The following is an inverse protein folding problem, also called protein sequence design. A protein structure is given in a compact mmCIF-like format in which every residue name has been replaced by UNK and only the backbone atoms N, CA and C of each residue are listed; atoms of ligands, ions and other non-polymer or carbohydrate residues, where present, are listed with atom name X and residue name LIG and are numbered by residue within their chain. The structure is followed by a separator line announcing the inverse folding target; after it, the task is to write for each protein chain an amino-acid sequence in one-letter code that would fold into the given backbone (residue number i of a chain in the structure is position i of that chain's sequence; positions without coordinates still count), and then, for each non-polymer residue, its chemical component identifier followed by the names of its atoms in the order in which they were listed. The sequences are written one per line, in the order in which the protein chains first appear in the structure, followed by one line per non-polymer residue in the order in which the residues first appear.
data_IF_458084131080
#
_entry.id   IF_458084131080
#
_cell.length_a   1.000
_cell.length_b   1.000
_cell.length_c   1.000
_cell.angle_alpha   90.00
_cell.angle_beta   90.00
_cell.angle_gamma   90.00
#
_symmetry.space_group_name_H-M   'P 1'
#
loop_
_entity.id
_entity.type
_entity.pdbx_description
1 polymer ?
#
# COMPACT_ATOMS: atom_id res chain seq x y z
N UNK A 1 -20.77 25.45 35.99
CA UNK A 1 -19.70 25.89 34.45
C UNK A 1 -19.44 24.02 34.42
N UNK A 2 -19.43 23.17 33.10
CA UNK A 2 -18.76 22.25 33.22
C UNK A 2 -18.70 21.71 31.73
N UNK A 3 -17.52 20.81 31.61
CA UNK A 3 -16.35 21.30 30.47
C UNK A 3 -17.31 20.84 29.41
N UNK A 4 -16.91 21.10 28.31
CA UNK A 4 -16.79 20.51 26.59
C UNK A 4 -15.85 20.10 26.06
N UNK A 5 -16.42 18.85 26.74
CA UNK A 5 -15.05 17.80 25.90
C UNK A 5 -15.73 16.50 24.61
N UNK A 6 -15.47 17.76 23.91
CA UNK A 6 -15.52 16.89 22.44
C UNK A 6 -14.65 16.39 22.10
N UNK A 7 -14.78 14.50 22.62
CA UNK A 7 -14.12 14.12 21.58
C UNK A 7 -14.26 13.74 20.32
N UNK A 8 -13.97 14.15 19.42
CA UNK A 8 -14.32 13.72 17.88
C UNK A 8 -13.61 12.79 17.77
N UNK A 9 -14.16 11.53 18.00
CA UNK A 9 -13.57 10.19 17.26
C UNK A 9 -13.46 10.73 15.60
N UNK A 10 -12.69 10.89 15.10
CA UNK A 10 -12.23 10.96 14.05
C UNK A 10 -11.91 9.58 13.95
N UNK A 11 -12.88 8.34 14.32
CA UNK A 11 -13.02 7.28 13.70
C UNK A 11 -12.44 7.81 12.45
N UNK A 12 -11.08 7.53 11.62
CA UNK A 12 -10.66 7.16 10.35
C UNK A 12 -11.69 5.84 9.90
N UNK A 13 -12.32 6.35 8.63
CA UNK A 13 -13.47 5.47 8.15
C UNK A 13 -12.22 3.65 7.60
N UNK A 14 -12.83 2.85 7.77
CA UNK A 14 -11.63 1.69 7.77
C UNK A 14 -12.36 1.24 6.46
N UNK A 15 -12.83 2.23 5.42
CA UNK A 15 -13.51 1.70 4.65
C UNK A 15 -13.02 2.28 3.40
N UNK A 16 -12.16 1.70 2.49
CA UNK A 16 -11.97 1.63 1.07
C UNK A 16 -10.52 1.06 1.10
N UNK A 17 -9.80 0.06 0.19
CA UNK A 17 -9.14 0.52 -0.40
C UNK A 17 -8.89 1.42 -1.14
N UNK A 18 -8.36 2.33 -1.21
CA UNK A 18 -7.60 3.72 -1.71
C UNK A 18 -7.20 3.31 -3.29
N UNK A 19 -8.16 2.68 -4.39
CA UNK A 19 -7.64 2.22 -5.42
C UNK A 19 -7.57 3.45 -6.20
N UNK A 20 -6.83 3.56 -6.58
CA UNK A 20 -5.95 4.38 -7.30
C UNK A 20 -5.99 4.05 -9.02
N UNK A 21 -6.64 5.28 -10.06
CA UNK A 21 -6.34 4.29 -11.42
C UNK A 21 -5.16 5.22 -12.10
N UNK A 22 -3.67 4.36 -12.35
CA UNK A 22 -2.80 4.57 -12.94
C UNK A 22 -2.65 3.89 -14.57
N UNK A 23 -2.78 5.23 -15.60
CA UNK A 23 -3.01 4.24 -17.15
C UNK A 23 -4.49 3.80 -16.91
N UNK A 24 -4.39 2.19 -17.11
CA UNK A 24 -5.11 1.44 -17.66
C UNK A 24 -5.53 0.14 -16.07
N UNK A 25 -4.64 0.70 -15.21
CA UNK A 25 -4.68 -0.12 -14.07
C UNK A 25 -5.05 0.24 -12.80
N UNK A 26 -5.76 -0.39 -12.21
CA UNK A 26 -6.54 0.28 -10.87
C UNK A 26 -6.44 -0.95 -9.90
N UNK A 27 -5.01 0.21 -9.04
CA UNK A 27 -4.31 -0.21 -8.01
C UNK A 27 -4.54 0.35 -6.78
N UNK A 28 -4.34 -0.89 -6.01
CA UNK A 28 -4.37 -1.16 -4.01
C UNK A 28 -2.94 -0.47 -3.84
N UNK A 29 -2.67 0.26 -2.95
CA UNK A 29 -1.21 -0.04 -2.25
C UNK A 29 -1.99 -1.21 -0.86
N UNK A 30 -0.45 -2.07 -1.35
CA UNK A 30 -0.31 -2.92 -0.27
C UNK A 30 0.83 -2.72 0.16
N UNK A 31 0.59 -3.65 1.94
CA UNK A 31 2.29 -3.45 2.79
C UNK A 31 2.29 -5.17 3.48
N UNK A 32 3.65 -5.79 3.28
CA UNK A 32 3.37 -6.85 3.72
C UNK A 32 4.98 -7.00 4.50
N UNK A 33 5.29 -7.51 5.58
CA UNK A 33 6.03 -7.90 6.53
C UNK A 33 7.06 -8.93 5.39
N UNK A 34 7.93 -8.48 5.49
CA UNK A 34 9.12 -9.35 4.78
C UNK A 34 10.46 -9.79 5.72
N UNK A 35 10.61 -10.60 5.99
CA UNK A 35 11.57 -11.28 6.67
C UNK A 35 12.94 -10.73 5.93
N UNK A 36 13.99 -10.34 7.26
CA UNK A 36 15.20 -9.72 6.41
C UNK A 36 15.57 -8.42 6.95
N UNK A 37 16.76 -7.85 6.56
CA UNK A 37 16.84 -6.24 6.72
C UNK A 37 16.30 -5.94 5.49
N UNK A 38 15.69 -4.61 5.62
CA UNK A 38 15.64 -3.60 4.18
C UNK A 38 16.50 -3.69 3.24
N UNK A 39 16.21 -3.75 2.21
CA UNK A 39 17.16 -3.67 0.90
C UNK A 39 17.54 -2.12 0.50
N UNK A 40 17.57 -1.04 0.72
CA UNK A 40 17.65 0.16 1.13
C UNK A 40 18.53 0.19 2.49
N UNK A 41 19.85 0.63 2.19
CA UNK A 41 20.84 0.67 3.53
C UNK A 41 20.29 1.53 4.31
N UNK A 42 19.54 2.83 3.67
CA UNK A 42 19.43 4.07 4.40
C UNK A 42 18.14 3.59 5.39
N UNK A 43 17.17 3.01 5.05
CA UNK A 43 16.28 2.17 6.19
C UNK A 43 16.35 1.02 6.79
N UNK A 44 17.79 0.51 6.64
CA UNK A 44 18.34 -0.18 7.48
C UNK A 44 18.06 0.06 8.95
N UNK A 45 17.86 -1.06 10.05
CA UNK A 45 18.17 -1.11 11.46
C UNK A 45 19.02 -1.99 11.74
N UNK A 46 19.98 -1.44 12.65
CA UNK A 46 20.64 -2.49 13.06
C UNK A 46 19.82 -3.66 13.95
N UNK A 47 20.13 -4.82 14.07
CA UNK A 47 18.99 -5.88 14.44
C UNK A 47 17.92 -6.43 14.05
N UNK A 48 17.23 -5.79 12.89
CA UNK A 48 16.01 -5.46 11.96
C UNK A 48 16.13 -7.03 11.44
N UNK A 49 14.83 -7.44 12.22
CA UNK A 49 14.56 -8.83 11.30
C UNK A 49 13.50 -9.23 10.42
N UNK A 50 12.66 -7.78 10.30
CA UNK A 50 11.78 -7.88 9.04
C UNK A 50 11.96 -6.08 8.84
N UNK A 51 11.02 -6.24 7.11
CA UNK A 51 11.09 -4.34 7.22
C UNK A 51 9.38 -4.63 6.23
N UNK A 52 8.82 -3.46 6.38
CA UNK A 52 7.39 -3.28 6.00
C UNK A 52 8.00 -2.73 4.29
N UNK A 53 7.36 -3.96 3.96
CA UNK A 53 7.41 -3.62 2.09
C UNK A 53 6.25 -2.90 2.17
N UNK A 54 6.46 -2.01 0.77
CA UNK A 54 4.75 -0.78 0.76
C UNK A 54 4.95 -1.27 -1.10
N UNK A 55 3.45 -1.76 -1.77
CA UNK A 55 3.53 -2.15 -3.08
C UNK A 55 2.44 -1.97 -3.82
N UNK A 56 2.39 -1.74 -4.92
CA UNK A 56 0.70 -1.49 -5.60
C UNK A 56 0.67 -2.31 -5.83
N UNK A 57 -0.74 -3.07 -5.88
CA UNK A 57 -1.43 -4.53 -6.97
C UNK A 57 -2.29 -3.68 -7.52
N UNK A 58 -2.37 -4.45 -8.72
CA UNK A 58 -3.84 -3.95 -9.67
C UNK A 58 -4.65 -4.72 -9.01
N UNK A 59 -5.97 -4.63 -9.16
CA UNK A 59 -7.22 -5.27 -8.67
C UNK A 59 -7.84 -6.21 -10.03
N UNK A 60 -7.08 -5.61 -11.03
CA UNK A 60 -7.75 -6.36 -12.40
C UNK A 60 -6.81 -7.45 -12.81
N UNK A 61 -6.14 -7.29 -13.13
CA UNK A 61 -4.92 -8.30 -14.05
C UNK A 61 -4.11 -8.93 -12.66
N UNK A 62 -3.81 -8.29 -11.26
CA UNK A 62 -3.17 -9.06 -10.59
C UNK A 62 -1.66 -8.23 -10.43
N UNK A 63 -1.27 -7.77 -11.06
CA UNK A 63 0.29 -7.09 -11.35
C UNK A 63 0.19 -6.65 -9.87
N UNK A 64 1.55 -6.74 -9.54
CA UNK A 64 2.37 -6.74 -7.91
C UNK A 64 3.52 -5.49 -8.37
N UNK A 65 3.72 -4.32 -8.42
CA UNK A 65 5.38 -3.77 -8.70
C UNK A 65 4.89 -2.37 -7.56
N UNK A 66 6.62 -1.76 -7.45
CA UNK A 66 6.94 -1.09 -6.18
C UNK A 66 6.80 0.01 -6.52
N UNK A 67 6.48 0.80 -8.01
CA UNK A 67 6.45 2.09 -8.28
C UNK A 67 5.28 1.81 -9.24
N UNK A 68 4.51 3.44 -9.58
CA UNK A 68 3.21 3.12 -10.37
C UNK A 68 4.15 2.88 -12.05
N UNK A 69 5.51 3.69 -11.74
CA UNK A 69 6.35 3.39 -13.55
C UNK A 69 6.55 2.29 -13.50
N UNK A 70 6.64 1.08 -13.24
CA UNK A 70 6.95 -0.34 -12.95
C UNK A 70 5.69 -0.91 -13.71
N UNK A 71 4.44 -0.34 -13.71
CA UNK A 71 3.34 -1.29 -14.23
C UNK A 71 3.58 -1.24 -15.77
N UNK A 72 3.27 -2.52 -16.29
CA UNK A 72 2.73 -2.86 -17.32
C UNK A 72 2.17 -1.69 -18.35
N UNK A 73 2.15 -0.66 -19.68
CA UNK A 73 1.17 0.16 -19.92
C UNK A 73 -0.37 -0.82 -20.42
N UNK A 74 -0.18 -2.14 -20.34
CA UNK A 74 -1.85 -2.14 -20.61
C UNK A 74 -1.67 -3.25 -19.59
N UNK A 75 -3.24 -3.16 -19.14
CA UNK A 75 -3.78 -3.72 -18.36
C UNK A 75 -4.27 -4.77 -18.83
N UNK A 76 -3.71 -5.95 -18.91
CA UNK A 76 -3.85 -7.70 -19.58
C UNK A 76 -5.04 -7.96 -18.31
N UNK A 77 -6.37 -7.79 -18.42
CA UNK A 77 -7.48 -8.31 -18.09
C UNK A 77 -7.54 -9.97 -18.47
N UNK A 78 -6.36 -10.39 -19.03
CA UNK A 78 -6.47 -11.60 -19.84
C UNK A 78 -6.76 -12.83 -18.37
N UNK A 79 -7.33 -13.75 -18.01
CA UNK A 79 -7.56 -15.07 -16.93
C UNK A 79 -7.41 -14.49 -16.27
N UNK A 80 -9.17 -14.26 -15.37
CA UNK A 80 -9.14 -15.24 -14.24
C UNK A 80 -10.11 -15.76 -14.47
#
# INVERSE_FOLDING_TARGET
MSDSDSYGKRASAPNHPDVERVGNHYVIRKGEWVPGEHPDPHRRREGQRMYLERFLRCVQCGVEVLSKDDLPETCNSEGR
#
